data_IF_322871988944
#
_entry.id   IF_322871988944
#
_cell.length_a   1.000
_cell.length_b   1.000
_cell.length_c   1.000
_cell.angle_alpha   90.00
_cell.angle_beta   90.00
_cell.angle_gamma   90.00
#
_symmetry.space_group_name_H-M   'P 1'
#
loop_
_entity.id
_entity.type
_entity.pdbx_description
1 polymer ?
#
# COMPACT_ATOMS: atom_id res chain seq x y z
N UNK A 1 -4.88 10.22 -29.82
CA UNK A 1 -4.94 9.44 -29.07
C UNK A 1 -4.59 10.31 -27.44
N UNK A 2 -5.43 10.63 -26.45
CA UNK A 2 -5.41 11.57 -25.42
C UNK A 2 -4.71 10.36 -24.40
N UNK A 3 -3.14 10.20 -24.39
CA UNK A 3 -2.38 9.43 -23.45
C UNK A 3 -2.78 10.18 -22.25
N UNK A 4 -3.54 9.83 -21.56
CA UNK A 4 -4.03 10.41 -20.05
C UNK A 4 -2.66 9.73 -19.38
N UNK A 5 -1.68 10.83 -19.02
CA UNK A 5 -0.73 10.56 -18.08
C UNK A 5 -1.05 11.19 -16.60
N UNK A 6 -1.45 9.86 -15.87
CA UNK A 6 -2.14 10.69 -14.72
C UNK A 6 -1.13 11.56 -14.02
N UNK A 7 -1.45 12.44 -13.79
CA UNK A 7 -0.23 12.97 -12.27
C UNK A 7 -0.91 12.66 -10.87
N UNK A 8 0.40 12.27 -10.77
CA UNK A 8 -0.36 11.80 -9.30
C UNK A 8 0.76 12.68 -8.21
N UNK A 9 1.41 13.72 -8.56
CA UNK A 9 2.52 14.46 -7.93
C UNK A 9 1.38 15.10 -6.85
N UNK A 10 0.26 14.67 -6.64
CA UNK A 10 -0.22 15.50 -5.75
C UNK A 10 -0.86 14.77 -4.46
N UNK A 11 -0.31 13.25 -4.47
CA UNK A 11 -0.15 12.55 -3.57
C UNK A 11 1.39 12.45 -2.83
N UNK A 12 1.35 12.31 -1.26
CA UNK A 12 2.55 12.42 -0.39
C UNK A 12 3.22 10.69 -0.74
N UNK A 13 2.29 10.23 -0.73
CA UNK A 13 3.02 8.71 -0.85
C UNK A 13 2.64 8.17 -2.22
N UNK A 14 3.66 6.93 -2.58
CA UNK A 14 3.60 6.22 -3.36
C UNK A 14 4.09 5.05 -3.00
N UNK A 15 3.17 3.72 -2.82
CA UNK A 15 3.27 2.67 -2.60
C UNK A 15 3.36 1.47 -3.94
N UNK A 16 4.72 1.11 -3.89
CA UNK A 16 4.55 -0.13 -5.25
C UNK A 16 3.52 -1.48 -3.70
N UNK A 17 2.97 -2.06 -4.69
CA UNK A 17 2.70 -3.64 -4.41
C UNK A 17 3.51 -4.37 -3.59
N UNK A 18 5.05 -4.48 -3.70
CA UNK A 18 6.11 -4.78 -2.97
C UNK A 18 5.62 -4.12 -1.33
N UNK A 19 5.94 -2.68 -2.00
CA UNK A 19 5.92 -2.18 -0.61
C UNK A 19 4.85 -2.52 0.49
N UNK A 20 3.68 -2.17 -0.26
CA UNK A 20 2.29 -2.53 0.75
C UNK A 20 2.29 -4.18 1.06
N UNK A 21 2.79 -4.82 0.68
CA UNK A 21 3.14 -6.52 1.06
C UNK A 21 4.20 -6.38 2.17
N UNK A 22 5.23 -5.19 2.12
CA UNK A 22 6.12 -5.28 3.10
C UNK A 22 5.46 -4.90 4.53
N UNK A 23 5.04 -4.19 4.26
CA UNK A 23 3.86 -2.67 5.86
C UNK A 23 3.07 -4.56 5.77
N UNK A 24 2.72 -4.64 5.16
CA UNK A 24 1.19 -5.61 5.94
C UNK A 24 2.19 -6.77 6.67
N UNK A 25 2.99 -7.47 5.90
CA UNK A 25 4.16 -8.16 6.93
C UNK A 25 4.37 -8.11 8.03
N UNK A 26 4.59 -6.80 8.12
CA UNK A 26 4.95 -6.18 9.84
C UNK A 26 4.01 -5.70 10.47
N UNK A 27 2.53 -6.27 10.04
CA UNK A 27 1.84 -5.94 11.06
C UNK A 27 1.13 -7.79 11.44
N UNK A 28 1.98 -8.67 11.93
CA UNK A 28 1.77 -9.52 12.65
C UNK A 28 2.10 -9.37 13.91
N UNK A 29 1.53 -9.95 14.88
CA UNK A 29 1.34 -9.85 16.27
C UNK A 29 2.76 -10.11 17.22
N UNK A 30 3.43 -11.03 16.34
CA UNK A 30 5.34 -11.01 16.81
C UNK A 30 5.72 -9.81 16.36
N UNK A 31 6.17 -9.04 15.23
CA UNK A 31 6.73 -7.77 15.55
C UNK A 31 5.96 -6.23 15.97
N UNK A 32 4.69 -6.23 15.89
CA UNK A 32 4.23 -5.46 16.77
C UNK A 32 4.21 -5.22 18.26
N UNK A 33 4.51 -6.66 18.87
CA UNK A 33 4.56 -6.82 20.47
C UNK A 33 5.91 -6.52 20.82
N UNK A 34 6.98 -6.54 20.09
CA UNK A 34 7.83 -6.19 20.18
C UNK A 34 9.07 -4.78 19.31
N UNK A 35 8.05 -4.08 18.99
CA UNK A 35 7.51 -2.82 18.65
C UNK A 35 8.57 -2.45 16.80
N UNK A 36 8.66 -3.46 16.42
CA UNK A 36 10.01 -3.52 15.07
C UNK A 36 8.89 -2.77 14.09
N UNK A 37 7.58 -3.07 14.28
CA UNK A 37 6.78 -2.11 13.41
C UNK A 37 6.26 -0.77 13.49
N UNK A 38 7.12 -0.46 14.92
CA UNK A 38 7.33 1.36 14.94
C UNK A 38 8.22 1.55 14.27
N UNK A 39 9.55 0.79 14.72
CA UNK A 39 10.75 1.00 14.33
C UNK A 39 10.53 1.00 12.54
N UNK A 40 10.60 0.14 11.78
CA UNK A 40 10.00 0.08 10.08
C UNK A 40 8.93 1.18 9.50
N UNK A 41 8.24 1.87 10.50
CA UNK A 41 7.62 2.67 10.06
C UNK A 41 8.37 3.76 10.02
N UNK A 42 8.90 4.44 11.52
CA UNK A 42 9.57 5.69 11.23
C UNK A 42 10.78 5.77 10.44
N UNK A 43 11.07 4.47 10.26
CA UNK A 43 12.13 4.67 8.93
C UNK A 43 11.53 5.01 7.54
N UNK A 44 10.71 3.72 7.19
CA UNK A 44 9.85 4.03 5.70
C UNK A 44 8.78 4.40 5.64
N UNK A 45 7.98 5.32 6.56
CA UNK A 45 6.81 5.89 6.24
C UNK A 45 7.08 6.78 7.94
N UNK A 46 7.29 7.86 7.59
CA UNK A 46 7.48 8.89 8.67
C UNK A 46 6.13 9.64 8.92
N UNK A 47 5.89 9.68 10.05
CA UNK A 47 4.20 10.52 10.61
C UNK A 47 3.11 9.65 9.88
N UNK A 48 3.71 8.11 9.55
CA UNK A 48 2.12 7.18 9.44
C UNK A 48 2.53 6.51 10.72
N UNK A 49 0.91 6.31 11.36
CA UNK A 49 0.88 4.54 11.93
C UNK A 49 0.28 3.68 11.23
N UNK A 50 0.89 2.71 11.61
CA UNK A 50 0.68 1.16 11.15
C UNK A 50 -0.86 1.21 10.87
N UNK A 51 -2.06 1.54 11.63
CA UNK A 51 -3.59 1.44 11.84
C UNK A 51 -3.84 2.65 10.77
N UNK A 52 -3.38 3.31 10.10
CA UNK A 52 -3.48 4.61 9.68
C UNK A 52 -2.97 4.27 8.36
N UNK A 53 -1.66 3.79 7.82
CA UNK A 53 -1.82 2.91 6.46
C UNK A 53 -2.78 1.49 6.38
N UNK A 54 -3.07 0.67 7.44
CA UNK A 54 -4.12 -0.41 7.05
C UNK A 54 -5.50 0.14 6.62
N UNK A 55 -6.10 1.23 7.46
CA UNK A 55 -7.23 2.17 7.05
C UNK A 55 -7.23 2.55 5.13
N UNK A 56 -6.22 3.36 4.99
CA UNK A 56 -5.51 3.48 3.68
C UNK A 56 -6.02 2.43 2.71
N UNK A 57 -4.58 1.35 3.11
CA UNK A 57 -5.21 0.43 2.13
C UNK A 57 -7.02 -0.48 2.54
N UNK A 58 -7.38 -0.64 3.22
CA UNK A 58 -9.12 -0.97 3.11
C UNK A 58 -9.64 -0.08 2.25
N UNK A 59 -9.70 1.18 2.39
CA UNK A 59 -10.53 2.14 1.91
C UNK A 59 -9.91 2.05 0.20
N UNK A 60 -8.95 2.03 0.33
CA UNK A 60 -8.43 1.37 -1.51
C UNK A 60 -8.99 0.06 -1.71
N UNK A 61 -9.37 -0.97 -0.97
CA UNK A 61 -9.51 -2.27 -1.46
C UNK A 61 -8.08 -2.95 -2.37
N UNK A 62 -6.98 -1.93 -1.61
CA UNK A 62 -5.79 -3.04 -1.76
C UNK A 62 -5.51 -3.69 -1.40
N UNK A 63 -6.16 -4.23 0.31
CA UNK A 63 -5.82 -5.38 1.17
C UNK A 63 -6.58 -6.62 0.72
N UNK A 64 -6.27 -7.45 0.70
CA UNK A 64 -6.73 -8.94 0.65
C UNK A 64 -6.79 -10.01 2.00
N UNK A 65 -7.21 -11.05 2.17
CA UNK A 65 -7.08 -11.85 3.14
C UNK A 65 -5.71 -12.82 2.87
N UNK A 66 -4.90 -12.62 3.88
CA UNK A 66 -3.66 -13.68 3.76
C UNK A 66 -3.62 -14.46 4.73
N UNK A 67 -3.72 -15.40 4.79
CA UNK A 67 -3.64 -16.52 5.74
C UNK A 67 -2.64 -16.31 6.98
N UNK A 68 -3.35 -16.22 7.90
CA UNK A 68 -2.41 -15.64 9.27
C UNK A 68 -1.44 -14.18 9.19
N UNK A 69 -1.51 -13.53 8.64
CA UNK A 69 -0.76 -12.35 8.30
C UNK A 69 -1.88 -10.58 8.73
N UNK A 70 -1.73 -9.79 9.10
CA UNK A 70 -2.04 -9.08 8.39
C UNK A 70 -3.20 -8.38 6.82
N UNK A 71 -2.61 -9.07 6.11
CA UNK A 71 -3.04 -9.30 4.24
C UNK A 71 -2.30 -9.82 3.71
N UNK A 72 -2.45 -9.39 2.31
CA UNK A 72 -1.75 -9.63 1.28
C UNK A 72 -2.08 -8.48 0.21
N UNK A 73 -1.20 -7.51 -0.38
CA UNK A 73 -1.79 -6.90 -1.76
C UNK A 73 -2.41 -7.91 -2.67
N UNK A 74 -4.06 -7.08 -3.09
CA UNK A 74 -4.24 -7.84 -4.34
C UNK A 74 -3.99 -7.75 -5.29
N UNK A 75 -4.08 -8.80 -6.53
CA UNK A 75 -3.31 -8.92 -7.67
C UNK A 75 -3.84 -7.59 -9.07
N UNK A 76 -3.15 -6.86 -9.37
CA UNK A 76 -3.15 -6.18 -10.42
C UNK A 76 -3.37 -4.81 -9.73
N UNK A 77 -2.50 -4.67 -8.95
CA UNK A 77 -2.32 -3.22 -8.32
C UNK A 77 -0.70 -3.14 -8.69
N UNK A 78 -0.70 -1.96 -9.56
CA UNK A 78 0.61 -1.47 -9.62
C UNK A 78 1.48 -0.33 -8.58
N UNK A 79 0.85 0.53 -8.49
CA UNK A 79 1.14 1.52 -7.10
C UNK A 79 -0.18 2.09 -6.62
N UNK A 80 -0.07 2.13 -4.80
CA UNK A 80 -1.35 3.25 -4.46
C UNK A 80 -0.69 4.59 -4.29
N UNK A 81 -1.36 5.35 -4.52
CA UNK A 81 -1.04 6.87 -4.22
C UNK A 81 -1.96 7.32 -3.11
N UNK A 82 -1.82 8.30 -2.41
CA UNK A 82 -2.13 8.60 -1.13
C UNK A 82 -1.71 9.84 -0.34
N UNK A 83 -2.47 10.37 0.54
CA UNK A 83 -2.45 11.07 1.48
C UNK A 83 -3.10 10.97 2.82
N UNK A 84 -3.93 10.54 2.80
CA UNK A 84 -4.99 9.94 3.84
C UNK A 84 -5.83 9.07 3.36
N UNK A 85 -6.44 7.83 4.00
CA UNK A 85 -7.62 6.62 3.86
C UNK A 85 -8.98 7.69 2.92
N UNK A 86 -9.03 9.52 2.63
CA UNK A 86 -9.56 9.63 2.22
C UNK A 86 -9.39 9.95 0.76
N UNK A 87 -8.22 10.37 0.27
CA UNK A 87 -7.43 10.88 -0.57
C UNK A 87 -6.49 9.67 -1.34
N UNK A 88 -7.02 8.72 -2.09
CA UNK A 88 -6.23 8.32 -2.69
C UNK A 88 -6.49 7.87 -4.13
N UNK A 89 -5.67 7.32 -4.98
CA UNK A 89 -5.31 6.78 -6.37
C UNK A 89 -4.86 5.07 -6.32
N UNK A 90 -5.25 4.16 -7.12
CA UNK A 90 -4.85 3.07 -7.11
C UNK A 90 -4.75 3.21 -8.65
N UNK A 91 -2.95 3.09 -9.41
CA UNK A 91 -2.65 2.59 -10.58
C UNK A 91 -2.19 1.00 -10.44
N UNK A 92 -3.20 0.88 -11.41
CA UNK A 92 -3.74 -1.10 -12.24
C UNK A 92 -2.43 -1.42 -13.28
N UNK A 93 -2.11 -2.87 -13.35
CA UNK A 93 -1.55 -3.03 -14.05
C UNK A 93 -2.42 -3.23 -15.50
N UNK A 94 -2.25 -2.93 -16.28
CA UNK A 94 -3.55 -2.62 -17.59
C UNK A 94 -3.36 -3.71 -17.93
N UNK A 95 -4.46 -4.28 -18.42
CA UNK A 95 -4.29 -5.87 -18.89
C UNK A 95 -3.38 -6.13 -20.43
N UNK A 96 -2.96 -4.62 -21.15
CA UNK A 96 -2.17 -4.42 -21.87
C UNK A 96 -0.63 -5.42 -21.94
N UNK A 97 -0.26 -4.78 -20.19
CA UNK A 97 1.13 -5.24 -20.22
C UNK A 97 1.71 -7.30 -19.81
N UNK A 98 0.34 -8.02 -19.61
CA UNK A 98 0.50 -9.20 -19.27
C UNK A 98 1.04 -10.31 -21.03
N UNK A 99 0.97 -9.37 -22.02
CA UNK A 99 1.97 -10.18 -23.26
C UNK A 99 3.09 -9.68 -23.36
N UNK A 100 4.57 -10.41 -22.58
CA UNK A 100 5.30 -10.53 -23.79
C UNK A 100 6.01 -11.33 -22.56
#
# INVERSE_FOLDING_TARGET
>A
MSDHTSDYSQYREHLSAEQINAVLRHGHIIPMGRGWTREYLAEHHPGWTFKALLDVFNAAGVRGSGGGCAGICVAGVKYLHFNDDTSFEVERIDAAEVEQ
#
